data_IF_525292641559
#
_entry.id   IF_525292641559
#
_cell.length_a   1.000
_cell.length_b   1.000
_cell.length_c   1.000
_cell.angle_alpha   90.00
_cell.angle_beta   90.00
_cell.angle_gamma   90.00
#
_symmetry.space_group_name_H-M   'P 1'
#
loop_
_entity.id
_entity.type
_entity.pdbx_description
1 polymer ?
#
# COMPACT_ATOMS: atom_id res chain seq x y z
N UNK A 1 29.28 -28.61 -4.77
CA UNK A 1 28.00 -27.99 -3.50
C UNK A 1 27.12 -27.42 -3.89
N UNK A 2 25.82 -27.26 -4.42
CA UNK A 2 25.10 -26.29 -5.01
C UNK A 2 24.66 -25.08 -3.82
N UNK A 3 24.95 -24.04 -4.05
CA UNK A 3 24.40 -23.11 -3.26
C UNK A 3 22.99 -22.97 -2.85
N UNK A 4 22.62 -23.20 -2.28
CA UNK A 4 21.37 -23.08 -2.08
C UNK A 4 20.69 -21.63 -2.05
N UNK A 5 20.87 -20.74 -2.99
CA UNK A 5 20.16 -19.31 -2.84
C UNK A 5 18.59 -19.62 -2.02
N UNK A 6 18.63 -19.32 -0.56
CA UNK A 6 17.43 -19.72 -0.09
C UNK A 6 16.54 -18.53 -0.13
N UNK A 7 15.63 -18.55 -1.52
CA UNK A 7 14.35 -17.87 -1.92
C UNK A 7 13.24 -18.81 -1.22
N UNK A 8 12.89 -18.14 0.12
CA UNK A 8 11.89 -18.82 0.69
C UNK A 8 10.26 -18.05 0.24
N UNK A 9 9.29 -18.96 0.76
CA UNK A 9 7.92 -18.55 0.99
C UNK A 9 7.61 -18.53 1.74
N UNK A 10 6.90 -17.01 2.72
CA UNK A 10 6.20 -16.95 3.73
C UNK A 10 4.66 -17.05 3.06
N UNK A 11 4.40 -18.35 3.95
CA UNK A 11 2.64 -18.35 3.77
C UNK A 11 1.91 -17.62 4.78
N UNK A 12 1.09 -16.84 4.19
CA UNK A 12 -0.05 -16.08 4.87
C UNK A 12 -1.60 -16.84 4.65
N UNK A 13 -2.33 -17.28 5.56
CA UNK A 13 -3.63 -17.46 5.94
C UNK A 13 -4.96 -16.67 6.14
N UNK A 14 -5.18 -16.65 4.67
CA UNK A 14 -6.37 -15.60 4.75
C UNK A 14 -7.73 -16.24 5.12
N UNK A 15 -8.55 -15.48 6.53
CA UNK A 15 -9.78 -15.97 6.39
C UNK A 15 -10.07 -17.76 7.08
N UNK A 16 -8.81 -18.07 7.27
CA UNK A 16 -8.85 -19.46 8.23
C UNK A 16 -9.97 -19.99 9.27
N UNK A 17 -9.49 -19.01 10.30
CA UNK A 17 -10.00 -19.45 11.79
C UNK A 17 -11.06 -18.42 11.73
N UNK A 18 -11.77 -17.75 11.44
CA UNK A 18 -12.63 -16.48 11.10
C UNK A 18 -12.68 -15.54 10.08
N UNK A 19 -13.83 -14.78 9.49
CA UNK A 19 -13.56 -13.81 8.97
C UNK A 19 -12.80 -12.53 9.16
N UNK A 20 -12.22 -12.46 8.09
CA UNK A 20 -11.01 -11.46 8.02
C UNK A 20 -9.69 -11.84 8.52
N UNK A 21 -9.69 -13.00 9.61
CA UNK A 21 -8.54 -13.41 10.50
C UNK A 21 -7.39 -13.24 9.18
N UNK A 22 -5.86 -13.12 9.63
CA UNK A 22 -4.84 -13.27 8.89
C UNK A 22 -4.05 -13.78 10.27
N UNK A 23 -3.64 -15.35 9.36
CA UNK A 23 -2.80 -16.13 10.08
C UNK A 23 -1.58 -16.49 9.42
N UNK A 24 -0.26 -15.47 10.26
CA UNK A 24 1.21 -15.78 10.09
C UNK A 24 2.32 -16.24 10.65
N UNK A 25 3.51 -16.90 10.32
CA UNK A 25 4.35 -17.08 11.37
C UNK A 25 4.78 -15.51 11.81
N UNK A 26 5.47 -16.47 13.12
CA UNK A 26 6.16 -14.60 13.92
C UNK A 26 7.27 -14.49 13.70
N UNK A 27 8.01 -15.20 12.61
CA UNK A 27 9.41 -15.08 12.20
C UNK A 27 9.87 -15.91 11.08
N UNK A 28 10.45 -15.14 10.10
CA UNK A 28 10.57 -15.25 9.07
C UNK A 28 12.09 -14.83 8.70
N UNK A 29 12.80 -15.65 7.99
CA UNK A 29 14.07 -15.65 7.35
C UNK A 29 14.02 -15.57 5.96
N UNK A 30 15.05 -14.97 4.87
CA UNK A 30 15.70 -15.21 3.74
C UNK A 30 16.85 -14.58 2.99
N UNK A 31 17.72 -15.36 2.44
CA UNK A 31 18.91 -14.88 1.99
C UNK A 31 18.70 -13.50 0.89
N UNK A 32 17.57 -13.44 0.45
CA UNK A 32 17.35 -12.90 -0.98
C UNK A 32 15.72 -12.35 -1.33
N UNK A 33 15.27 -12.37 -2.34
CA UNK A 33 14.25 -11.69 -3.09
C UNK A 33 13.15 -13.53 -2.50
N UNK A 34 11.95 -12.90 -1.72
CA UNK A 34 10.92 -14.35 -1.36
C UNK A 34 9.82 -13.82 -1.84
N UNK A 35 8.71 -14.96 -1.88
CA UNK A 35 7.30 -14.77 -1.86
C UNK A 35 6.80 -14.64 -1.00
N UNK A 36 5.38 -13.61 -0.96
CA UNK A 36 4.71 -13.88 0.46
C UNK A 36 3.49 -14.69 -0.55
N UNK A 37 2.98 -15.70 0.05
CA UNK A 37 1.88 -16.66 -0.62
C UNK A 37 0.64 -16.12 -0.16
N UNK A 38 -0.50 -15.08 -0.16
CA UNK A 38 -1.54 -14.82 0.26
C UNK A 38 -2.58 -16.19 0.11
N UNK A 39 -3.07 -17.24 0.95
CA UNK A 39 -3.85 -18.19 0.91
C UNK A 39 -5.38 -17.91 1.54
N UNK A 40 -6.15 -17.66 0.57
CA UNK A 40 -7.67 -17.28 1.07
C UNK A 40 -8.66 -18.39 1.22
N UNK A 41 -9.16 -18.83 2.39
CA UNK A 41 -9.84 -20.17 2.79
C UNK A 41 -11.26 -19.75 3.05
N UNK A 42 -11.82 -17.93 2.70
CA UNK A 42 -13.30 -17.48 2.85
C UNK A 42 -13.25 -16.85 1.81
N UNK A 43 -14.23 -15.61 2.84
CA UNK A 43 -14.60 -14.58 1.43
C UNK A 43 -13.48 -13.97 0.97
N UNK A 44 -13.59 -13.22 -0.33
CA UNK A 44 -12.87 -12.48 -0.59
C UNK A 44 -12.48 -11.24 0.01
N UNK A 45 -11.32 -11.06 0.06
CA UNK A 45 -10.97 -9.62 0.84
C UNK A 45 -9.39 -9.10 0.23
N UNK A 46 -9.24 -7.78 0.61
CA UNK A 46 -8.16 -7.21 0.12
C UNK A 46 -6.82 -7.26 1.08
N UNK A 47 -6.09 -7.31 0.64
CA UNK A 47 -4.92 -7.37 1.38
C UNK A 47 -3.46 -6.48 1.38
N UNK A 48 -3.53 -5.75 2.12
CA UNK A 48 -2.68 -4.48 2.40
C UNK A 48 -1.60 -5.19 3.21
N UNK A 49 -0.13 -5.16 1.87
CA UNK A 49 1.02 -5.31 2.53
C UNK A 49 1.86 -4.34 2.53
N UNK A 50 2.73 -4.12 3.84
CA UNK A 50 3.78 -2.73 3.83
C UNK A 50 5.40 -3.11 4.90
N UNK A 51 5.87 -2.81 3.76
CA UNK A 51 7.25 -3.42 4.62
C UNK A 51 7.67 -2.16 5.51
N UNK A 52 8.27 -2.08 7.30
CA UNK A 52 8.80 -0.84 7.76
C UNK A 52 9.49 -0.48 7.04
N UNK A 53 10.40 1.14 7.41
CA UNK A 53 11.51 1.20 7.22
C UNK A 53 12.91 1.08 6.95
N UNK A 54 12.94 0.01 7.89
CA UNK A 54 14.20 -0.59 7.46
C UNK A 54 14.21 -1.49 6.46
N UNK A 55 12.82 -2.60 6.10
CA UNK A 55 12.68 -3.41 5.08
C UNK A 55 12.41 -2.61 3.78
N UNK A 56 11.88 -1.79 3.70
CA UNK A 56 11.56 -0.71 2.77
C UNK A 56 12.63 0.17 1.93
N UNK A 57 13.82 0.41 3.23
CA UNK A 57 15.27 0.52 2.44
C UNK A 57 15.88 -0.13 1.44
N UNK A 58 16.49 -1.42 1.37
CA UNK A 58 17.04 -2.47 1.13
C UNK A 58 15.55 -3.20 -0.02
N UNK A 59 14.48 -3.54 0.29
CA UNK A 59 13.56 -4.19 -0.52
C UNK A 59 12.15 -3.52 -0.66
N UNK A 60 11.86 -3.82 -1.65
CA UNK A 60 10.28 -3.20 -2.52
C UNK A 60 9.36 -4.18 -2.77
N UNK A 61 8.22 -3.63 -2.96
CA UNK A 61 6.96 -4.57 -2.67
C UNK A 61 6.00 -4.20 -4.33
N UNK A 62 6.22 -4.57 -5.51
CA UNK A 62 5.56 -4.05 -6.96
C UNK A 62 4.27 -3.40 -6.65
N UNK A 63 3.40 -3.96 -5.66
CA UNK A 63 1.91 -3.76 -5.28
C UNK A 63 1.65 -4.41 -3.98
N UNK A 64 1.11 -3.20 -3.44
CA UNK A 64 0.81 -2.96 -1.76
C UNK A 64 -0.43 -3.94 -1.92
N UNK A 65 -1.44 -3.97 -2.48
CA UNK A 65 -2.99 -3.92 -2.69
C UNK A 65 -3.39 -5.21 -3.00
N UNK A 66 -3.64 -6.37 -3.05
CA UNK A 66 -3.61 -6.96 -3.20
C UNK A 66 -5.44 -7.72 -3.41
N UNK A 67 -6.13 -7.73 -4.36
CA UNK A 67 -7.61 -8.64 -4.16
C UNK A 67 -7.41 -10.69 -4.13
N UNK A 68 -8.21 -10.95 -3.79
CA UNK A 68 -7.62 -12.16 -2.98
C UNK A 68 -9.11 -12.79 -2.78
N UNK A 69 -9.05 -13.63 -4.06
CA UNK A 69 -10.89 -14.46 -4.34
C UNK A 69 -10.94 -15.36 -3.27
N UNK A 70 -12.19 -16.14 -2.99
CA UNK A 70 -12.91 -17.00 -2.67
C UNK A 70 -11.67 -18.07 -2.79
N UNK A 71 -10.70 -19.34 -1.61
CA UNK A 71 -10.56 -20.17 -2.29
C UNK A 71 -9.10 -20.08 -2.97
N UNK A 72 -8.34 -18.74 -3.37
CA UNK A 72 -7.43 -18.17 -4.46
C UNK A 72 -5.98 -18.31 -3.29
N UNK A 73 -5.23 -18.48 -4.10
CA UNK A 73 -3.74 -18.20 -3.76
C UNK A 73 -3.02 -17.01 -4.51
N UNK A 74 -2.68 -15.71 -4.15
CA UNK A 74 -2.08 -15.14 -5.00
C UNK A 74 -0.69 -14.90 -4.35
N UNK A 75 0.05 -15.32 -5.05
CA UNK A 75 2.04 -14.53 -4.79
C UNK A 75 2.58 -13.38 -5.51
N UNK A 76 3.01 -12.77 -4.12
CA UNK A 76 3.25 -11.56 -4.55
C UNK A 76 5.33 -11.24 -4.19
N UNK A 77 5.90 -10.80 -4.77
CA UNK A 77 7.17 -11.36 -4.75
C UNK A 77 7.53 -10.03 -3.92
N UNK A 78 8.73 -10.19 -3.03
CA UNK A 78 9.06 -9.46 -2.39
C UNK A 78 10.86 -8.76 -2.89
N UNK A 79 10.93 -8.01 -3.45
CA UNK A 79 12.58 -7.54 -4.43
C UNK A 79 13.26 -7.38 -3.72
N UNK A 80 14.58 -7.73 -3.11
CA UNK A 80 15.65 -7.25 -2.46
C UNK A 80 16.33 -6.85 -3.17
N UNK A 81 16.71 -5.52 -3.17
CA UNK A 81 18.21 -4.87 -3.96
C UNK A 81 19.09 -4.48 -3.80
N UNK A 82 19.51 -4.55 -2.34
CA UNK A 82 20.75 -4.85 -1.55
C UNK A 82 20.99 -5.83 -0.62
N UNK A 83 21.71 -6.33 -0.47
CA UNK A 83 22.01 -7.61 0.29
C UNK A 83 22.56 -7.26 1.65
N UNK A 84 22.12 -6.98 2.59
CA UNK A 84 22.60 -6.57 4.09
C UNK A 84 21.91 -7.23 5.21
N UNK A 85 22.55 -7.38 6.17
CA UNK A 85 21.86 -8.33 7.53
C UNK A 85 20.73 -7.19 7.86
N UNK A 86 19.43 -6.94 7.34
CA UNK A 86 18.35 -6.51 8.17
C UNK A 86 17.59 -7.05 8.42
N UNK A 87 16.99 -6.56 9.52
CA UNK A 87 15.62 -7.13 10.67
C UNK A 87 15.04 -5.84 10.36
N UNK A 88 13.47 -6.02 10.26
CA UNK A 88 12.42 -5.59 10.21
C UNK A 88 10.97 -6.36 10.27
N UNK A 89 9.52 -5.59 10.00
CA UNK A 89 8.39 -5.89 10.33
C UNK A 89 7.91 -5.91 8.44
N UNK A 90 7.24 -6.82 8.20
CA UNK A 90 6.21 -7.05 7.12
C UNK A 90 4.67 -7.13 7.83
N UNK A 91 3.97 -5.90 7.41
CA UNK A 91 2.49 -6.01 7.63
C UNK A 91 1.92 -6.18 6.93
N UNK A 92 0.74 -7.42 7.38
CA UNK A 92 -0.27 -7.72 6.81
C UNK A 92 -1.77 -7.00 7.26
N UNK A 93 -2.35 -5.92 6.32
CA UNK A 93 -3.72 -5.74 6.82
C UNK A 93 -4.68 -6.11 6.12
N UNK A 94 -5.56 -6.47 6.66
CA UNK A 94 -7.32 -6.96 6.25
C UNK A 94 -8.36 -6.06 6.33
N UNK A 95 -9.50 -6.23 5.66
CA UNK A 95 -10.45 -5.32 6.14
C UNK A 95 -10.19 -4.08 6.42
N UNK A 96 -9.74 -3.38 5.22
CA UNK A 96 -9.58 -2.03 5.43
C UNK A 96 -8.66 -1.80 6.65
N UNK A 97 -7.90 -2.56 7.12
CA UNK A 97 -7.14 -2.21 8.23
C UNK A 97 -7.62 -2.73 9.68
N UNK A 98 -9.19 -2.98 9.80
CA UNK A 98 -9.16 -3.38 10.93
C UNK A 98 -8.63 -4.64 11.68
N UNK A 99 -8.00 -5.21 10.73
CA UNK A 99 -7.27 -6.18 11.20
C UNK A 99 -5.85 -6.63 10.42
N UNK A 100 -4.88 -6.52 11.37
CA UNK A 100 -3.53 -6.13 11.16
C UNK A 100 -2.79 -7.48 11.85
N UNK A 101 -2.10 -8.12 11.03
CA UNK A 101 -0.76 -9.10 11.88
C UNK A 101 0.75 -8.64 11.01
N UNK A 102 1.35 -8.72 11.93
CA UNK A 102 2.61 -8.33 11.90
C UNK A 102 3.84 -9.46 11.45
N UNK A 103 4.69 -9.95 10.73
CA UNK A 103 5.56 -10.43 11.18
C UNK A 103 6.83 -9.95 11.16
N UNK A 104 8.00 -10.48 11.76
CA UNK A 104 9.72 -10.22 11.77
C UNK A 104 10.20 -10.80 10.51
N UNK A 105 10.78 -10.20 10.04
CA UNK A 105 11.16 -10.61 8.85
C UNK A 105 12.93 -10.70 8.82
N UNK A 106 13.74 -11.49 8.75
CA UNK A 106 15.05 -11.18 8.71
C UNK A 106 15.96 -11.60 7.54
N UNK A 107 16.49 -10.60 7.03
CA UNK A 107 17.59 -10.79 5.62
C UNK A 107 18.39 -10.77 5.64
N UNK A 108 18.89 -11.77 5.71
CA UNK A 108 20.49 -12.47 5.71
C UNK A 108 21.72 -12.87 4.45
N UNK A 109 22.78 -12.10 4.31
CA UNK A 109 23.21 -11.95 3.14
C UNK A 109 23.87 -13.56 2.89
N UNK A 110 23.20 -14.86 2.16
CA UNK A 110 24.04 -15.95 2.01
C UNK A 110 25.69 -15.74 2.24
N UNK A 111 25.79 -17.18 3.00
CA UNK A 111 27.54 -17.07 2.79
C UNK A 111 28.33 -17.72 2.09
N UNK A 112 28.67 -16.38 0.79
CA UNK A 112 28.71 -17.00 -0.14
C UNK A 112 29.37 -15.42 -1.08
N UNK A 113 28.66 -14.92 -1.30
CA UNK A 113 28.26 -12.75 -1.83
C UNK A 113 29.32 -12.49 -1.77
N UNK A 114 30.27 -12.54 -1.88
CA UNK A 114 31.70 -12.22 -2.14
C UNK A 114 31.50 -10.66 -3.35
N UNK A 115 31.64 -9.21 -2.10
CA UNK A 115 31.79 -8.51 -3.18
C UNK A 115 32.36 -7.99 -4.27
N UNK A 116 32.19 -8.08 -5.32
CA UNK A 116 33.40 -8.25 -6.24
C UNK A 116 33.54 -6.36 -6.62
N UNK A 117 34.83 -6.21 -5.68
CA UNK A 117 35.62 -5.15 -5.95
C UNK A 117 36.24 -4.93 -7.50
N UNK A 118 35.49 -4.42 -8.18
CA UNK A 118 35.93 -3.96 -9.89
C UNK A 118 37.15 -3.18 -9.88
N UNK A 119 38.73 -3.67 -9.57
CA UNK A 119 39.70 -3.01 -9.80
C UNK A 119 39.36 -2.31 -10.49
N UNK A 120 39.32 -1.07 -10.69
CA UNK A 120 39.84 0.16 -11.52
C UNK A 120 40.90 0.27 -12.63
N UNK A 121 41.98 -0.88 -11.89
CA UNK A 121 43.03 -1.29 -12.85
C UNK A 121 42.64 -1.83 -14.45
N UNK A 122 41.80 -2.52 -14.53
CA UNK A 122 41.35 -3.35 -15.81
C UNK A 122 40.67 -2.43 -17.21
N UNK A 123 40.86 -0.85 -16.54
CA UNK A 123 40.87 -0.18 -17.58
C UNK A 123 41.77 -0.02 -18.34
N UNK A 124 42.69 -0.46 -18.64
CA UNK A 124 44.34 0.20 -18.83
C UNK A 124 45.30 -0.84 -19.02
N UNK A 125 44.99 -1.34 -20.95
CA UNK A 125 45.77 -1.25 -21.76
C UNK A 125 44.76 -1.42 -23.62
N UNK A 126 45.09 -0.86 -24.08
CA UNK A 126 44.90 -0.73 -25.50
C UNK A 126 46.05 0.68 -25.63
N UNK A 127 47.01 0.45 -25.65
CA UNK A 127 48.08 1.44 -26.37
C UNK A 127 47.90 1.78 -28.11
N UNK A 128 48.25 2.45 -28.57
CA UNK A 128 48.68 2.95 -29.88
C UNK A 128 49.02 3.83 -30.26
N UNK A 129 49.36 5.18 -30.02
CA UNK A 129 49.51 6.39 -30.92
C UNK A 129 50.44 6.00 -32.37
N UNK A 130 49.52 6.89 -33.33
CA UNK A 130 50.60 7.42 -34.64
C UNK A 130 50.02 8.85 -35.01
N UNK A 131 51.03 9.45 -36.10
CA UNK A 131 50.70 10.96 -35.14
C UNK A 131 50.38 11.57 -36.70
N UNK A 132 50.08 12.92 -36.85
CA UNK A 132 50.28 13.87 -37.74
C UNK A 132 49.11 14.59 -38.80
N UNK A 133 48.73 15.58 -39.57
CA UNK A 133 47.70 16.10 -40.30
C UNK A 133 48.40 16.51 -41.75
N UNK A 134 47.67 17.28 -42.50
CA UNK A 134 46.75 18.56 -41.91
C UNK A 134 45.30 18.83 -42.77
N UNK A 135 45.42 19.93 -42.27
CA UNK A 135 44.22 21.11 -43.53
C UNK A 135 43.33 20.90 -44.31
N UNK A 136 42.22 21.05 -43.90
CA UNK A 136 41.71 21.88 -45.05
C UNK A 136 39.84 22.56 -45.22
N UNK A 137 40.28 23.74 -44.06
CA UNK A 137 38.72 24.66 -44.30
C UNK A 137 38.96 24.76 -45.94
N UNK A 138 37.32 25.34 -46.57
CA UNK A 138 36.72 26.48 -46.20
C UNK A 138 35.54 26.43 -46.79
N UNK A 139 34.65 27.89 -46.13
CA UNK A 139 33.47 28.06 -47.04
C UNK A 139 31.93 27.68 -46.52
N UNK A 140 31.15 28.77 -46.14
CA UNK A 140 30.26 29.74 -46.38
C UNK A 140 28.97 28.90 -46.93
N UNK A 141 27.76 29.04 -46.54
CA UNK A 141 27.50 30.34 -46.26
C UNK A 141 25.49 29.83 -46.23
N UNK A 142 24.92 31.25 -45.26
CA UNK A 142 23.85 31.66 -45.66
C UNK A 142 22.22 31.05 -46.23
N UNK A 143 21.55 31.09 -45.21
CA UNK A 143 20.29 32.03 -45.63
C UNK A 143 18.70 31.07 -45.14
N UNK A 144 17.72 31.67 -45.09
CA UNK A 144 16.50 30.92 -45.23
C UNK A 144 15.67 31.48 -44.09
N UNK A 145 15.39 32.76 -43.74
CA UNK A 145 14.02 33.55 -43.26
C UNK A 145 12.70 32.57 -43.35
N UNK A 146 11.58 32.98 -42.45
CA UNK A 146 10.31 33.70 -42.73
C UNK A 146 8.96 32.52 -42.93
N UNK A 147 8.15 32.67 -42.43
CA UNK A 147 6.56 32.45 -42.58
C UNK A 147 6.03 31.36 -42.49
N UNK A 148 5.08 30.92 -42.36
CA UNK A 148 3.56 31.94 -41.97
C UNK A 148 2.52 31.12 -40.98
N UNK A 149 2.35 32.05 -40.27
CA UNK A 149 0.38 32.56 -39.66
C UNK A 149 -0.39 31.49 -40.06
N UNK A 150 -1.68 31.83 -39.44
CA UNK A 150 -2.88 31.89 -39.20
C UNK A 150 -3.23 31.97 -37.68
N UNK A 151 -3.80 32.64 -37.09
CA UNK A 151 -4.73 33.92 -37.28
C UNK A 151 -6.86 32.72 -37.68
N UNK A 152 -7.32 32.77 -36.02
CA UNK A 152 -8.65 32.70 -36.26
C UNK A 152 -9.19 32.61 -34.59
N UNK A 153 -9.87 33.29 -33.93
CA UNK A 153 -10.98 34.27 -34.40
C UNK A 153 -12.21 32.88 -33.95
N UNK A 154 -12.75 33.14 -32.62
CA UNK A 154 -13.60 34.23 -32.00
C UNK A 154 -14.57 33.51 -31.39
N UNK A 155 -15.24 34.32 -30.07
CA UNK A 155 -16.64 34.25 -29.90
C UNK A 155 -16.90 33.49 -28.98
N UNK A 156 -16.84 33.59 -26.87
CA UNK A 156 -18.71 33.43 -26.77
C UNK A 156 -19.32 32.68 -26.74
N UNK A 157 -20.04 31.74 -25.13
CA UNK A 157 -21.36 31.32 -25.24
C UNK A 157 -21.44 31.47 -23.28
N UNK A 158 -22.57 32.29 -23.32
CA UNK A 158 -22.69 32.46 -22.49
C UNK A 158 -23.66 30.93 -21.85
N UNK A 159 -23.54 30.47 -20.69
CA UNK A 159 -24.48 29.28 -20.54
C UNK A 159 -24.64 28.91 -19.14
N UNK A 160 -25.75 29.99 -18.52
CA UNK A 160 -26.53 29.51 -17.08
C UNK A 160 -27.19 28.27 -16.82
N UNK A 161 -26.73 27.54 -15.99
CA UNK A 161 -27.04 26.30 -15.67
C UNK A 161 -27.10 26.62 -14.22
N UNK A 162 -28.29 27.71 -13.70
CA UNK A 162 -29.06 27.25 -12.48
C UNK A 162 -28.84 26.50 -11.18
N UNK A 163 -28.19 26.41 -10.25
CA UNK A 163 -27.99 25.40 -9.09
C UNK A 163 -29.28 25.84 -8.16
N UNK A 164 -30.31 24.92 -8.35
CA UNK A 164 -31.23 24.67 -7.82
C UNK A 164 -30.81 24.07 -6.63
N UNK A 165 -30.72 24.87 -5.28
CA UNK A 165 -31.04 24.34 -4.13
C UNK A 165 -31.82 24.42 -3.61
N UNK A 166 -32.59 23.58 -3.82
CA UNK A 166 -34.27 23.29 -3.06
C UNK A 166 -33.81 22.29 -1.71
N UNK A 167 -33.56 23.51 -0.75
CA UNK A 167 -33.53 23.08 0.27
C UNK A 167 -34.74 23.96 1.30
N UNK A 168 -35.68 23.23 0.68
CA UNK A 168 -37.31 23.59 1.57
C UNK A 168 -37.03 23.76 2.94
N UNK A 169 -37.21 24.93 3.90
CA UNK A 169 -37.36 25.19 5.43
C UNK A 169 -38.24 23.84 6.21
N UNK A 170 -37.55 23.05 7.16
CA UNK A 170 -37.78 22.87 7.90
C UNK A 170 -37.87 23.25 9.31
N UNK A 171 -38.78 24.23 9.64
CA UNK A 171 -38.70 24.53 10.93
C UNK A 171 -39.06 23.32 11.81
N UNK A 172 -38.68 23.02 12.91
CA UNK A 172 -38.73 22.00 13.76
C UNK A 172 -37.47 21.70 14.18
N UNK A 173 -37.20 22.92 15.45
CA UNK A 173 -36.43 22.83 16.28
C UNK A 173 -37.25 22.16 18.17
N UNK A 174 -36.50 21.02 17.81
CA UNK A 174 -37.15 19.55 19.04
C UNK A 174 -36.28 18.05 18.63
N UNK A 175 -35.24 18.08 17.81
CA UNK A 175 -35.31 16.12 18.10
C UNK A 175 -33.54 16.31 17.50
N UNK A 176 -32.86 16.64 17.84
CA UNK A 176 -31.34 16.71 16.94
C UNK A 176 -30.28 16.15 18.68
N UNK A 177 -31.11 16.30 19.54
CA UNK A 177 -30.38 15.53 21.13
C UNK A 177 -30.26 14.19 20.70
N UNK A 178 -31.03 13.36 20.62
CA UNK A 178 -31.00 11.87 20.48
C UNK A 178 -30.70 11.02 19.56
N UNK A 179 -30.66 11.44 18.43
CA UNK A 179 -30.17 10.46 17.23
C UNK A 179 -27.82 10.70 17.36
N UNK A 180 -27.39 11.52 18.02
CA UNK A 180 -26.20 12.16 17.71
C UNK A 180 -25.29 11.23 18.91
N UNK A 181 -26.38 11.19 20.08
CA UNK A 181 -25.97 10.25 21.11
C UNK A 181 -26.24 8.96 21.27
N UNK A 182 -26.64 8.37 20.51
CA UNK A 182 -26.77 7.00 20.01
C UNK A 182 -25.61 5.97 18.88
N UNK A 183 -25.63 7.15 18.10
CA UNK A 183 -24.61 7.20 17.23
C UNK A 183 -22.90 6.87 17.67
N UNK A 184 -22.81 7.97 18.53
CA UNK A 184 -21.25 8.16 19.44
C UNK A 184 -21.33 6.52 20.56
N UNK A 185 -22.29 6.38 20.87
CA UNK A 185 -22.43 5.55 21.60
C UNK A 185 -22.37 4.30 20.51
N UNK A 186 -22.77 3.60 19.99
CA UNK A 186 -22.73 2.60 18.90
C UNK A 186 -21.60 2.81 18.49
N UNK A 187 -21.11 3.77 18.37
CA UNK A 187 -19.62 3.36 17.77
C UNK A 187 -18.49 3.32 18.61
N UNK A 188 -18.78 3.63 20.04
CA UNK A 188 -17.33 3.04 21.31
C UNK A 188 -17.65 1.92 21.30
N UNK A 189 -18.89 1.60 21.43
CA UNK A 189 -19.23 0.00 21.64
C UNK A 189 -18.16 -1.31 20.36
N UNK A 190 -18.17 -0.31 19.05
CA UNK A 190 -17.47 -0.97 18.34
C UNK A 190 -16.04 -1.46 18.71
N UNK A 191 -15.35 -0.40 19.27
CA UNK A 191 -13.70 -0.07 19.85
C UNK A 191 -13.62 -1.73 20.87
N UNK A 192 -14.32 -2.18 21.65
CA UNK A 192 -14.06 -2.63 23.02
C UNK A 192 -14.38 -4.37 22.72
N UNK A 193 -12.89 -5.00 22.64
CA UNK A 193 -12.92 -6.23 23.07
C UNK A 193 -13.13 -7.04 24.76
N UNK A 194 -14.02 -7.31 25.06
CA UNK A 194 -14.67 -8.43 25.96
C UNK A 194 -15.32 -8.21 25.74
N UNK A 195 -15.90 -10.01 26.19
CA UNK A 195 -17.20 -10.27 26.23
C UNK A 195 -18.31 -9.79 27.55
N UNK A 196 -17.71 -9.68 28.45
CA UNK A 196 -17.89 -8.95 29.76
C UNK A 196 -18.55 -7.78 29.61
N UNK A 197 -18.47 -6.78 28.95
CA UNK A 197 -18.87 -5.42 28.60
C UNK A 197 -20.18 -5.48 27.84
N UNK A 198 -20.24 -6.62 27.04
CA UNK A 198 -21.51 -6.31 26.08
C UNK A 198 -22.78 -6.48 26.89
N UNK A 199 -22.85 -7.35 28.28
CA UNK A 199 -23.67 -7.54 28.95
C UNK A 199 -23.95 -6.17 29.67
N UNK A 200 -23.52 -5.63 30.18
CA UNK A 200 -23.55 -4.03 30.83
C UNK A 200 -23.80 -3.02 29.40
N UNK A 201 -23.67 -3.10 28.67
CA UNK A 201 -24.14 -2.10 27.69
C UNK A 201 -25.54 -2.66 26.87
N UNK A 202 -25.98 -3.91 26.82
CA UNK A 202 -27.35 -3.70 26.38
C UNK A 202 -28.22 -3.68 27.21
N UNK A 203 -28.07 -3.78 29.13
CA UNK A 203 -28.40 -3.28 30.25
C UNK A 203 -28.98 -1.73 29.74
N UNK A 204 -27.82 -1.22 29.82
CA UNK A 204 -27.73 0.49 29.61
C UNK A 204 -28.87 0.72 28.90
N UNK A 205 -28.50 0.05 27.10
CA UNK A 205 -29.77 0.42 26.14
C UNK A 205 -31.12 0.10 26.79
N UNK A 206 -31.66 -1.11 27.26
CA UNK A 206 -32.72 -1.44 27.86
C UNK A 206 -33.16 -0.51 28.93
N UNK A 207 -32.35 0.03 29.95
CA UNK A 207 -32.75 1.15 31.03
C UNK A 207 -33.41 2.40 30.02
N UNK A 208 -32.57 3.01 28.89
CA UNK A 208 -32.55 4.17 28.48
C UNK A 208 -34.11 4.23 27.45
N UNK A 209 -34.51 2.85 26.91
CA UNK A 209 -35.58 2.36 26.28
C UNK A 209 -36.77 2.51 27.28
N UNK A 210 -36.26 1.94 28.28
CA UNK A 210 -37.65 2.19 29.54
C UNK A 210 -37.69 2.96 30.03
N UNK A 211 -36.94 4.01 30.55
CA UNK A 211 -37.13 5.10 30.70
C UNK A 211 -37.77 6.47 29.77
N UNK A 212 -37.26 6.36 28.65
CA UNK A 212 -37.70 7.14 27.70
C UNK A 212 -39.62 6.60 27.35
N UNK A 213 -39.67 5.34 27.49
CA UNK A 213 -41.23 5.00 27.46
C UNK A 213 -41.48 5.74 28.51
N UNK A 214 -41.40 5.71 30.17
CA UNK A 214 -41.78 6.49 31.25
C UNK A 214 -42.08 7.79 30.69
N UNK A 215 -40.86 8.43 29.66
CA UNK A 215 -41.04 10.06 30.15
C UNK A 215 -42.05 10.21 28.86
N UNK A 216 -42.72 9.31 27.58
CA UNK A 216 -43.65 9.44 26.77
C UNK A 216 -45.24 8.81 27.21
N UNK A 217 -45.31 7.85 28.02
CA UNK A 217 -46.33 7.59 28.84
C UNK A 217 -46.99 8.34 30.04
#
# INVERSE_FOLDING_TARGET
>A
MAESTASGTLSVHLNRAELHAVELPTTFASSDSFVVELDNHGEATHVHLRLDDALSEIASIPTSNHYVRPGATVRVPIRVHESGPVTGYLTVATAYGSQTEEVEVAIEPAAGKQRVEIDESLIERTDGTVDAGPTSSPTRSSGGATRSRSTGRTRSSTGDMSRSSNAGGLDSSGLLGATAVVILLGIALLFVEGVAMYIGAVAVLAGLVVAGYLLLS
#
